data_IF_715279835939
#
_entry.id   IF_715279835939
#
_cell.length_a   1.000
_cell.length_b   1.000
_cell.length_c   1.000
_cell.angle_alpha   90.00
_cell.angle_beta   90.00
_cell.angle_gamma   90.00
#
_symmetry.space_group_name_H-M   'P 1'
#
loop_
_entity.id
_entity.type
_entity.pdbx_description
1 polymer ?
#
# COMPACT_ATOMS: atom_id res chain seq x y z
N UNK A 1 -19.29 32.88 32.09
CA UNK A 1 -18.08 32.83 30.44
C UNK A 1 -17.53 31.94 30.58
N UNK A 2 -17.63 30.68 29.56
CA UNK A 2 -16.84 29.87 29.12
C UNK A 2 -16.26 29.98 27.40
N UNK A 3 -14.37 30.42 28.15
CA UNK A 3 -14.04 30.72 26.77
C UNK A 3 -13.61 29.29 25.89
N UNK A 4 -13.76 29.25 24.53
CA UNK A 4 -13.49 27.89 24.02
C UNK A 4 -11.84 27.90 23.43
N UNK A 5 -11.45 27.06 23.67
CA UNK A 5 -9.70 27.10 23.36
C UNK A 5 -10.12 26.72 21.85
N UNK A 6 -9.04 26.97 20.80
CA UNK A 6 -9.17 26.97 19.59
C UNK A 6 -8.36 25.46 19.49
N UNK A 7 -9.54 24.21 18.94
CA UNK A 7 -8.83 22.72 18.78
C UNK A 7 -7.37 23.06 17.31
N UNK A 8 -5.86 22.81 18.07
CA UNK A 8 -5.13 22.33 17.75
C UNK A 8 -4.92 21.79 16.25
N UNK A 9 -5.34 22.18 14.65
CA UNK A 9 -5.04 21.11 13.95
C UNK A 9 -3.64 20.22 14.16
N UNK A 10 -3.23 19.23 13.86
CA UNK A 10 -2.18 18.87 14.04
C UNK A 10 -1.80 18.75 12.37
N UNK A 11 -0.49 19.17 12.14
CA UNK A 11 -0.25 19.53 10.92
C UNK A 11 0.14 18.01 10.36
N UNK A 12 -0.39 17.47 9.45
CA UNK A 12 -0.02 16.13 8.87
C UNK A 12 1.53 15.99 8.12
N UNK A 13 2.11 15.45 8.46
CA UNK A 13 3.53 14.88 8.44
C UNK A 13 3.23 14.66 6.55
N UNK A 14 4.17 15.25 6.09
CA UNK A 14 4.00 15.20 4.46
C UNK A 14 4.80 14.27 4.10
N UNK A 15 4.30 12.58 4.42
CA UNK A 15 5.38 11.38 4.09
C UNK A 15 5.50 11.51 2.74
N UNK A 16 5.25 12.78 1.60
CA UNK A 16 5.61 12.62 0.15
C UNK A 16 6.80 12.04 -0.25
N UNK A 17 7.87 12.01 0.42
CA UNK A 17 9.21 12.38 -0.18
C UNK A 17 9.20 10.49 0.09
N UNK A 18 8.76 9.42 1.04
CA UNK A 18 9.25 8.14 1.04
C UNK A 18 7.72 7.40 0.19
N UNK A 19 8.29 6.51 -0.63
CA UNK A 19 8.26 5.53 -1.36
C UNK A 19 7.13 4.79 -0.43
N UNK A 20 5.77 5.39 0.06
CA UNK A 20 4.65 4.13 0.74
C UNK A 20 4.07 3.35 0.30
N UNK A 21 4.21 2.07 -0.37
CA UNK A 21 3.63 1.20 -0.80
C UNK A 21 2.00 1.54 -1.21
N UNK A 22 1.53 1.31 -2.17
CA UNK A 22 0.25 1.47 -2.07
C UNK A 22 -0.73 0.50 -1.91
N UNK A 23 -1.80 0.33 -0.76
CA UNK A 23 -2.89 -0.78 0.04
C UNK A 23 -4.07 -0.32 -1.02
N UNK A 24 -4.18 -1.85 -1.05
CA UNK A 24 -5.69 -2.42 -1.76
C UNK A 24 -6.62 -1.45 -1.65
N UNK A 25 -7.08 -1.28 -2.90
CA UNK A 25 -8.56 -0.48 -2.14
C UNK A 25 -9.88 -1.31 -1.49
N UNK A 26 -9.45 -2.32 -1.12
CA UNK A 26 -10.83 -3.04 -0.91
C UNK A 26 -10.76 -2.64 0.96
N UNK A 27 -11.96 -2.60 1.41
CA UNK A 27 -12.12 -2.19 2.84
C UNK A 27 -12.01 -3.13 3.53
N UNK A 28 -10.86 -3.23 4.51
CA UNK A 28 -10.19 -3.94 5.64
C UNK A 28 -9.43 -5.23 4.64
N UNK A 29 -8.91 -4.39 3.97
CA UNK A 29 -8.03 -5.45 3.14
C UNK A 29 -6.43 -4.86 3.87
N UNK A 30 -5.78 -5.38 4.86
CA UNK A 30 -4.63 -4.74 4.79
C UNK A 30 -3.19 -5.35 4.02
N UNK A 31 -3.80 -5.41 2.91
CA UNK A 31 -2.44 -6.43 1.93
C UNK A 31 -1.89 -4.73 0.67
N UNK A 32 -0.46 -4.98 0.49
CA UNK A 32 -0.39 -4.03 -0.54
C UNK A 32 -1.15 -4.32 -2.01
N UNK A 33 -1.18 -3.33 -2.83
CA UNK A 33 -1.32 -3.64 -3.94
C UNK A 33 -0.01 -3.68 -4.97
N UNK A 34 -0.42 -4.24 -6.20
CA UNK A 34 0.37 -5.17 -7.04
C UNK A 34 0.19 -4.72 -8.09
N UNK A 35 -1.44 -5.01 -8.63
CA UNK A 35 -2.21 -4.57 -9.75
C UNK A 35 -3.47 -3.11 -9.60
N UNK A 36 -3.28 -2.45 -10.63
CA UNK A 36 -4.12 -1.69 -10.76
C UNK A 36 -5.63 -2.45 -11.89
N UNK A 37 -6.68 -1.91 -11.41
CA UNK A 37 -8.07 -2.36 -12.53
C UNK A 37 -8.39 -0.74 -12.86
N UNK A 38 -8.42 -1.10 -14.30
CA UNK A 38 -9.11 0.10 -15.24
C UNK A 38 -10.30 -0.07 -15.37
N UNK A 39 -11.42 0.94 -15.72
CA UNK A 39 -13.00 0.54 -16.74
C UNK A 39 -12.70 1.19 -17.93
N UNK A 40 -12.72 0.77 -18.57
CA UNK A 40 -13.13 1.59 -20.30
C UNK A 40 -14.00 1.17 -20.67
N UNK A 41 -15.58 2.48 -20.32
CA UNK A 41 -16.57 2.29 -20.60
C UNK A 41 -17.19 2.47 -21.91
N UNK A 42 -16.20 3.00 -23.01
CA UNK A 42 -16.59 2.72 -24.18
C UNK A 42 -16.27 1.30 -25.12
N UNK A 43 -15.72 0.53 -24.15
CA UNK A 43 -15.38 -0.55 -24.97
C UNK A 43 -16.09 -1.60 -24.08
N UNK A 44 -16.60 -1.07 -23.43
CA UNK A 44 -17.34 -2.15 -22.25
C UNK A 44 -15.89 -3.58 -21.02
N UNK A 45 -14.84 -2.73 -21.22
CA UNK A 45 -13.94 -3.41 -20.98
C UNK A 45 -13.27 -3.26 -19.27
N UNK A 46 -13.01 -4.30 -18.37
CA UNK A 46 -12.05 -4.11 -17.40
C UNK A 46 -10.93 -4.96 -17.24
N UNK A 47 -9.92 -3.90 -17.82
CA UNK A 47 -8.15 -3.98 -17.44
C UNK A 47 -7.49 -3.89 -16.17
N UNK A 48 -7.38 -5.21 -15.46
CA UNK A 48 -6.26 -5.46 -14.45
C UNK A 48 -4.82 -5.44 -15.49
N UNK A 49 -3.96 -4.60 -14.97
CA UNK A 49 -2.13 -4.13 -15.40
C UNK A 49 -1.35 -4.45 -14.05
N UNK A 50 -0.30 -4.11 -14.14
CA UNK A 50 0.62 -4.48 -13.06
C UNK A 50 0.10 -2.39 -12.28
N UNK A 51 0.72 -2.65 -11.49
CA UNK A 51 0.41 -1.24 -10.73
C UNK A 51 1.35 -0.42 -11.11
N UNK A 52 0.14 0.46 -11.74
CA UNK A 52 0.66 2.05 -12.15
C UNK A 52 1.62 2.94 -11.15
N UNK A 53 2.11 3.63 -12.13
CA UNK A 53 3.53 4.28 -11.33
C UNK A 53 2.92 5.60 -10.71
N UNK A 54 1.67 6.21 -11.11
CA UNK A 54 1.01 7.00 -10.77
C UNK A 54 -0.08 6.70 -10.28
N UNK A 55 -1.09 7.41 -9.39
CA UNK A 55 -2.65 6.94 -8.54
C UNK A 55 -3.46 7.99 -9.53
N UNK A 56 -3.63 7.24 -10.49
CA UNK A 56 -4.61 7.68 -11.40
C UNK A 56 -6.34 7.99 -10.48
N UNK A 57 -7.03 8.97 -10.92
CA UNK A 57 -8.48 8.90 -9.96
C UNK A 57 -9.23 8.09 -10.31
N UNK A 58 -9.18 7.75 -11.72
CA UNK A 58 -10.21 6.31 -12.46
C UNK A 58 -9.61 5.16 -12.12
N UNK A 59 -8.63 4.58 -11.05
CA UNK A 59 -8.13 4.03 -10.84
C UNK A 59 -8.09 2.74 -9.51
N UNK A 60 -8.11 1.51 -9.70
CA UNK A 60 -8.54 0.83 -8.41
C UNK A 60 -7.16 -0.04 -8.06
N UNK A 61 -6.54 0.51 -7.17
CA UNK A 61 -5.21 -0.54 -6.48
C UNK A 61 -5.78 -1.75 -5.96
N UNK A 62 -5.19 -3.47 -6.55
CA UNK A 62 -5.94 -4.56 -6.01
C UNK A 62 -4.29 -5.20 -5.23
N UNK A 63 -4.16 -5.59 -4.21
CA UNK A 63 -3.58 -7.36 -3.69
C UNK A 63 -3.54 -8.25 -4.82
N UNK A 64 -2.32 -9.09 -4.63
CA UNK A 64 -2.79 -10.43 -5.34
C UNK A 64 -4.13 -11.14 -5.72
N UNK A 65 -4.30 -11.48 -4.39
CA UNK A 65 -5.81 -12.05 -3.99
C UNK A 65 -6.96 -11.29 -4.48
N UNK A 66 -7.42 -10.04 -4.18
CA UNK A 66 -8.45 -9.48 -5.15
C UNK A 66 -8.14 -9.13 -6.29
N UNK A 67 -6.57 -9.04 -7.05
CA UNK A 67 -6.58 -8.93 -8.68
C UNK A 67 -7.14 -10.18 -9.15
N UNK A 68 -6.73 -11.55 -8.63
CA UNK A 68 -7.29 -12.85 -8.84
C UNK A 68 -8.49 -12.99 -8.95
N UNK A 69 -9.53 -12.58 -7.87
CA UNK A 69 -10.69 -12.58 -7.57
C UNK A 69 -11.97 -11.90 -7.78
N UNK A 70 -11.51 -11.03 -8.73
CA UNK A 70 -12.07 -9.58 -9.17
C UNK A 70 -13.01 -10.23 -10.53
N UNK A 71 -13.99 -10.14 -10.99
CA UNK A 71 -15.30 -10.27 -11.66
C UNK A 71 -15.55 -8.89 -12.40
N UNK A 72 -15.51 -9.17 -13.90
CA UNK A 72 -16.50 -8.04 -14.93
C UNK A 72 -17.72 -7.50 -14.44
N UNK A 73 -17.94 -6.81 -14.64
CA UNK A 73 -19.28 -6.29 -14.57
C UNK A 73 -19.98 -7.26 -15.87
N UNK A 74 -21.53 -7.69 -16.04
CA UNK A 74 -22.49 -8.54 -17.00
C UNK A 74 -21.81 -8.02 -17.99
N UNK A 75 -21.56 -8.60 -19.40
CA UNK A 75 -21.65 -8.32 -20.85
C UNK A 75 -19.97 -7.64 -20.64
N UNK A 76 -19.22 -7.14 -19.75
CA UNK A 76 -18.03 -6.56 -19.82
C UNK A 76 -16.83 -7.67 -20.32
N UNK A 77 -15.67 -7.55 -20.91
CA UNK A 77 -14.74 -8.15 -20.87
C UNK A 77 -13.84 -8.04 -19.72
N UNK A 78 -13.04 -9.34 -19.41
CA UNK A 78 -11.71 -9.07 -18.88
C UNK A 78 -10.64 -9.01 -18.95
N UNK A 79 -10.07 -8.17 -19.13
CA UNK A 79 -8.64 -8.71 -20.01
C UNK A 79 -7.70 -8.32 -18.32
N UNK A 80 -6.76 -9.88 -18.35
CA UNK A 80 -5.89 -9.21 -17.52
C UNK A 80 -4.31 -9.63 -17.69
N UNK A 81 -3.48 -8.50 -17.42
CA UNK A 81 -1.99 -8.81 -18.10
C UNK A 81 -1.38 -9.90 -17.79
N UNK A 82 -1.11 -10.63 -18.27
CA UNK A 82 -0.14 -11.54 -17.34
C UNK A 82 1.39 -10.67 -17.82
N UNK A 83 1.68 -10.31 -17.02
CA UNK A 83 3.04 -9.67 -17.12
C UNK A 83 3.97 -10.44 -15.71
N UNK A 84 5.25 -11.27 -15.81
CA UNK A 84 5.58 -11.60 -14.89
C UNK A 84 6.06 -10.53 -14.16
N UNK A 85 5.40 -10.56 -12.98
CA UNK A 85 5.99 -9.57 -11.76
C UNK A 85 7.65 -9.96 -11.73
N UNK A 86 8.21 -8.50 -11.91
CA UNK A 86 9.53 -8.69 -11.96
C UNK A 86 9.67 -9.88 -10.29
N UNK A 87 9.95 -10.86 -10.96
CA UNK A 87 10.62 -11.91 -9.95
C UNK A 87 11.90 -10.57 -9.92
N UNK A 88 12.42 -11.20 -8.41
CA UNK A 88 13.71 -9.98 -7.76
C UNK A 88 15.03 -10.74 -8.81
N UNK A 89 15.47 -9.78 -9.40
CA UNK A 89 16.33 -9.73 -10.29
C UNK A 89 17.46 -10.72 -9.11
N UNK A 90 17.78 -12.13 -9.72
CA UNK A 90 18.69 -13.26 -8.90
C UNK A 90 19.69 -12.51 -8.39
N UNK A 91 20.27 -12.73 -7.02
CA UNK A 91 21.32 -12.37 -6.40
C UNK A 91 22.61 -12.29 -6.82
N UNK A 92 23.00 -13.17 -8.09
CA UNK A 92 23.96 -13.31 -9.16
C UNK A 92 23.84 -11.67 -9.89
N UNK A 93 22.76 -11.30 -10.49
CA UNK A 93 22.54 -10.41 -11.39
C UNK A 93 22.94 -8.96 -10.26
N UNK A 94 22.38 -9.05 -9.22
CA UNK A 94 22.80 -7.69 -8.34
C UNK A 94 24.22 -7.27 -7.88
N UNK A 95 24.93 -8.78 -7.99
CA UNK A 95 26.71 -8.68 -7.53
C UNK A 95 27.30 -8.42 -8.83
N UNK A 96 26.66 -8.85 -10.45
CA UNK A 96 27.34 -8.76 -11.54
C UNK A 96 27.24 -6.80 -11.55
N UNK A 97 25.90 -6.60 -11.18
CA UNK A 97 25.78 -4.67 -11.44
C UNK A 97 26.17 -4.08 -10.24
N UNK A 98 26.87 -4.71 -9.05
CA UNK A 98 27.64 -3.86 -8.34
C UNK A 98 28.92 -3.62 -8.24
N UNK A 99 29.67 -5.08 -9.16
CA UNK A 99 30.74 -4.77 -9.91
C UNK A 99 30.80 -4.08 -11.20
N UNK A 100 30.34 -4.43 -11.62
CA UNK A 100 30.34 -3.41 -13.35
C UNK A 100 30.27 -1.93 -12.84
N UNK A 101 29.84 -1.54 -11.55
CA UNK A 101 29.83 -0.17 -11.14
C UNK A 101 30.78 0.05 -10.24
N UNK A 102 31.44 -0.52 -9.59
CA UNK A 102 33.05 -0.59 -9.38
C UNK A 102 33.89 -0.11 -10.42
N UNK A 103 33.56 -0.86 -11.26
CA UNK A 103 34.86 -0.66 -12.38
C UNK A 103 34.55 0.45 -13.32
N UNK A 104 33.64 0.92 -13.22
CA UNK A 104 33.33 2.60 -13.64
C UNK A 104 33.25 3.13 -12.91
N UNK A 105 33.99 3.28 -11.97
CA UNK A 105 34.49 4.12 -10.81
C UNK A 105 35.01 5.51 -11.47
N UNK A 106 35.32 6.65 -11.47
CA UNK A 106 35.51 7.80 -12.21
C UNK A 106 36.52 8.01 -12.72
N UNK A 107 36.01 7.38 -14.13
CA UNK A 107 36.78 7.93 -15.42
C UNK A 107 38.16 9.38 -14.91
N UNK A 108 39.29 8.89 -14.75
CA UNK A 108 39.90 10.21 -14.39
C UNK A 108 39.97 11.13 -15.51
N UNK A 109 39.06 11.80 -16.05
CA UNK A 109 38.92 13.32 -16.76
C UNK A 109 38.84 13.83 -16.01
N UNK A 110 40.16 13.90 -14.79
CA UNK A 110 40.47 15.55 -13.48
C UNK A 110 41.88 15.06 -13.71
N UNK A 111 42.23 15.38 -14.60
CA UNK A 111 43.73 15.66 -14.55
C UNK A 111 43.87 17.15 -14.27
N UNK A 112 44.56 17.21 -12.93
CA UNK A 112 44.73 18.86 -12.55
C UNK A 112 43.71 18.93 -11.76
N UNK A 113 44.04 18.79 -10.45
CA UNK A 113 44.20 19.24 -9.25
C UNK A 113 44.09 19.35 -7.61
N UNK A 114 45.22 18.94 -6.71
CA UNK A 114 44.43 19.87 -5.60
C UNK A 114 44.33 18.64 -4.58
N UNK A 115 45.24 18.46 -3.80
CA UNK A 115 44.87 17.66 -2.22
C UNK A 115 44.07 18.29 -1.46
N UNK A 116 43.13 17.77 -1.23
CA UNK A 116 42.88 18.30 0.31
C UNK A 116 42.29 17.17 1.28
N UNK A 117 42.38 16.13 1.99
CA UNK A 117 41.63 15.21 2.92
C UNK A 117 40.54 15.92 3.86
N UNK A 118 39.59 14.85 3.97
CA UNK A 118 38.78 15.27 5.33
C UNK A 118 37.65 13.64 5.53
N UNK A 119 38.18 13.08 6.79
CA UNK A 119 38.13 12.22 7.14
C UNK A 119 36.12 11.80 7.23
N UNK A 120 35.76 11.40 6.68
CA UNK A 120 33.97 10.80 6.74
C UNK A 120 34.37 10.19 8.96
N UNK A 121 34.29 11.16 9.46
CA UNK A 121 33.90 10.97 11.09
C UNK A 121 32.78 10.26 11.46
N UNK A 122 32.65 8.94 11.77
CA UNK A 122 31.72 8.28 12.88
C UNK A 122 30.68 7.79 12.73
N UNK A 123 30.58 6.87 11.93
CA UNK A 123 29.79 5.65 12.74
C UNK A 123 30.01 4.87 13.82
N UNK A 124 29.82 5.01 14.70
CA UNK A 124 29.46 5.09 15.89
C UNK A 124 28.67 3.55 16.41
N UNK A 125 28.98 2.49 16.33
CA UNK A 125 28.25 1.55 17.03
C UNK A 125 27.87 1.42 18.61
N UNK A 126 26.75 1.33 18.64
CA UNK A 126 26.33 0.81 20.00
C UNK A 126 24.92 -0.63 19.69
N UNK A 127 25.90 -1.88 19.76
CA UNK A 127 25.73 -3.25 19.94
C UNK A 127 25.21 -2.82 21.27
N UNK A 128 23.96 -3.82 21.75
CA UNK A 128 23.25 -4.38 23.01
C UNK A 128 22.05 -3.12 23.65
N UNK A 129 21.47 -3.83 23.63
CA UNK A 129 20.89 -5.48 24.33
C UNK A 129 19.40 -5.78 23.86
N UNK A 130 19.09 -7.17 23.45
CA UNK A 130 18.24 -7.82 23.64
C UNK A 130 17.32 -7.78 25.22
N UNK A 131 16.78 -7.82 25.41
CA UNK A 131 16.19 -7.85 27.08
C UNK A 131 14.17 -8.18 25.97
N UNK A 132 13.74 -9.56 26.05
CA UNK A 132 12.44 -9.60 25.82
C UNK A 132 11.54 -9.28 26.86
N UNK A 133 10.19 -9.05 26.60
CA UNK A 133 9.14 -8.85 27.13
C UNK A 133 7.91 -9.77 26.61
N UNK A 134 7.97 -10.89 26.71
CA UNK A 134 6.60 -11.66 26.07
C UNK A 134 5.51 -10.95 27.03
N UNK A 135 4.50 -10.60 26.90
CA UNK A 135 3.29 -10.11 27.50
C UNK A 135 2.58 -11.61 27.39
N UNK A 136 2.32 -11.82 28.76
CA UNK A 136 1.68 -13.01 29.49
C UNK A 136 -0.21 -12.55 29.74
N UNK A 137 -1.25 -13.09 28.90
CA UNK A 137 -2.16 -13.03 28.70
C UNK A 137 -2.52 -13.72 30.46
N UNK A 138 -3.64 -12.75 30.74
CA UNK A 138 -4.76 -13.35 31.60
C UNK A 138 -6.15 -13.85 30.90
N UNK A 139 -6.96 -15.00 30.56
CA UNK A 139 -7.96 -15.45 30.59
C UNK A 139 -8.55 -15.61 31.85
N UNK A 140 -9.73 -14.33 31.74
CA UNK A 140 -11.08 -14.67 32.89
C UNK A 140 -12.26 -14.25 32.66
N UNK A 141 -13.35 -14.98 32.28
CA UNK A 141 -14.32 -13.92 32.02
C UNK A 141 -15.51 -13.69 32.96
N UNK A 142 -16.97 -13.34 32.67
CA UNK A 142 -18.04 -13.64 33.27
C UNK A 142 -18.97 -12.43 32.89
N UNK A 143 -20.09 -12.81 32.47
CA UNK A 143 -21.89 -12.45 32.27
C UNK A 143 -22.12 -11.29 32.29
N UNK A 144 -22.88 -10.97 30.92
CA UNK A 144 -24.10 -10.06 31.16
C UNK A 144 -24.97 -10.35 29.57
N UNK A 145 -26.05 -10.80 30.14
CA UNK A 145 -27.16 -11.24 29.32
C UNK A 145 -27.17 -9.98 28.36
N UNK A 146 -27.82 -10.28 27.04
CA UNK A 146 -28.91 -9.91 26.54
C UNK A 146 -30.09 -10.67 26.13
N UNK A 147 -31.51 -9.98 26.77
CA UNK A 147 -32.84 -10.56 26.60
C UNK A 147 -33.40 -10.42 25.72
N UNK A 148 -34.25 -11.30 25.00
CA UNK A 148 -35.08 -11.24 24.15
C UNK A 148 -35.85 -9.87 23.70
N UNK A 149 -35.44 -8.69 22.66
CA UNK A 149 -36.75 -8.25 22.03
C UNK A 149 -37.00 -8.42 20.86
N UNK A 150 -38.23 -9.18 20.89
CA UNK A 150 -38.54 -10.00 19.66
C UNK A 150 -39.12 -8.27 18.58
N UNK A 151 -38.83 -8.62 17.14
CA UNK A 151 -38.88 -7.32 16.35
C UNK A 151 -37.97 -7.43 15.44
N UNK A 152 -39.10 -8.19 14.29
CA UNK A 152 -38.65 -8.10 12.71
C UNK A 152 -38.32 -6.61 12.28
N UNK A 153 -37.21 -6.39 11.91
CA UNK A 153 -36.49 -5.11 11.23
C UNK A 153 -35.42 -5.68 10.48
N UNK A 154 -35.77 -6.13 8.93
CA UNK A 154 -35.44 -5.60 8.20
C UNK A 154 -35.22 -4.02 7.55
N UNK A 155 -33.94 -3.69 8.51
CA UNK A 155 -33.73 -2.00 8.39
C UNK A 155 -33.47 -1.33 6.65
N UNK A 156 -33.73 -0.11 6.54
CA UNK A 156 -33.85 0.76 5.57
C UNK A 156 -34.12 0.86 4.13
N UNK A 157 -34.22 0.06 3.41
CA UNK A 157 -34.66 0.10 2.22
C UNK A 157 -35.96 0.19 2.09
N UNK A 158 -36.43 1.08 1.87
CA UNK A 158 -38.04 1.68 0.97
C UNK A 158 -38.04 0.94 -0.32
N UNK A 159 -38.18 0.20 -1.02
CA UNK A 159 -39.10 -0.32 -2.48
C UNK A 159 -40.23 0.73 -2.83
N UNK A 160 -39.64 1.98 -3.42
CA UNK A 160 -40.95 2.84 -4.35
C UNK A 160 -40.99 2.05 -5.10
N UNK A 161 -42.73 1.56 -5.08
CA UNK A 161 -43.21 0.93 -6.85
C UNK A 161 -42.97 2.12 -7.89
N UNK A 162 -42.69 1.17 -8.98
CA UNK A 162 -42.76 1.87 -10.17
C UNK A 162 -44.10 2.78 -10.56
N UNK A 163 -44.31 3.90 -11.56
CA UNK A 163 -45.24 4.68 -11.49
C UNK A 163 -45.95 3.81 -12.96
N UNK A 164 -46.97 3.55 -12.49
CA UNK A 164 -47.98 2.84 -13.90
C UNK A 164 -48.07 4.02 -15.11
N UNK A 165 -47.96 3.18 -16.16
CA UNK A 165 -48.59 4.38 -17.38
C UNK A 165 -49.71 3.54 -17.63
#
# INVERSE_FOLDING_TARGET
>A
MRVSAPSAAFPHDSLCLVNVPRRCCRPGCPHYAVATLTFVYSDSTAVIGPLATAREPHSWDLCVGHAGRITAPRGWELVRHAGPLPTHPDEDDLVALADAVREQGPTADASCAGATGAAHNGFSDQVMRHAGAHATAPSGGVLASPEHRSGRRRGHLRVLPDPSD
#
